data_IF_803042511736
#
_entry.id   IF_803042511736
#
_cell.length_a   1.000
_cell.length_b   1.000
_cell.length_c   1.000
_cell.angle_alpha   90.00
_cell.angle_beta   90.00
_cell.angle_gamma   90.00
#
_symmetry.space_group_name_H-M   'P 1'
#
loop_
_entity.id
_entity.type
_entity.pdbx_description
1 polymer ?
#
# COMPACT_ATOMS: atom_id res chain seq x y z
N UNK A 1 12.52 28.18 -14.38
CA UNK A 1 12.65 27.59 -12.75
C UNK A 1 11.11 27.27 -12.54
N UNK A 2 10.26 27.83 -12.76
CA UNK A 2 9.00 27.31 -12.30
C UNK A 2 8.56 26.03 -12.89
N UNK A 3 8.38 26.11 -14.21
CA UNK A 3 8.22 24.78 -14.70
C UNK A 3 9.16 23.61 -14.25
N UNK A 4 10.30 23.79 -14.38
CA UNK A 4 10.94 22.05 -13.93
C UNK A 4 10.58 21.55 -12.72
N UNK A 5 10.48 22.47 -11.24
CA UNK A 5 9.57 22.23 -10.07
C UNK A 5 8.22 21.61 -10.45
N UNK A 6 7.29 22.52 -11.42
CA UNK A 6 5.66 21.59 -11.56
C UNK A 6 5.88 19.82 -11.85
N UNK A 7 6.81 20.10 -13.04
CA UNK A 7 7.23 18.59 -13.88
C UNK A 7 8.00 17.37 -12.58
N UNK A 8 8.46 17.90 -11.55
CA UNK A 8 9.09 17.36 -10.75
C UNK A 8 7.95 17.00 -9.58
N UNK A 9 6.88 17.58 -9.30
CA UNK A 9 6.14 17.34 -8.56
C UNK A 9 4.71 16.43 -8.73
N UNK A 10 4.61 16.41 -10.20
CA UNK A 10 4.00 15.68 -11.32
C UNK A 10 4.37 14.21 -11.07
N UNK A 11 5.96 14.34 -11.66
CA UNK A 11 6.49 12.69 -11.49
C UNK A 11 6.72 12.12 -10.16
N UNK A 12 6.57 12.59 -8.84
CA UNK A 12 6.74 12.07 -7.89
C UNK A 12 5.16 12.02 -7.45
N UNK A 13 3.82 12.46 -8.24
CA UNK A 13 2.39 11.71 -7.94
C UNK A 13 2.37 10.75 -8.63
N UNK A 14 2.81 10.79 -9.47
CA UNK A 14 2.73 9.14 -10.55
C UNK A 14 3.77 8.05 -9.82
N UNK A 15 4.96 8.63 -9.38
CA UNK A 15 5.63 7.83 -8.72
C UNK A 15 4.78 6.96 -7.40
N UNK A 16 3.92 8.15 -6.39
CA UNK A 16 3.21 7.22 -5.36
C UNK A 16 2.12 6.29 -5.86
N UNK A 17 1.48 7.37 -7.17
CA UNK A 17 0.39 6.05 -7.28
C UNK A 17 0.98 4.69 -8.31
N UNK A 18 2.38 4.97 -8.64
CA UNK A 18 2.65 3.38 -9.19
C UNK A 18 3.40 3.11 -8.24
N UNK A 19 3.19 3.21 -6.92
CA UNK A 19 3.73 2.51 -5.80
C UNK A 19 2.66 1.81 -5.02
N UNK A 20 1.52 3.25 -5.00
CA UNK A 20 0.26 2.17 -4.31
C UNK A 20 -0.37 0.79 -5.00
N UNK A 21 -0.53 1.08 -6.48
CA UNK A 21 -0.96 0.30 -7.61
C UNK A 21 0.21 -1.02 -7.48
N UNK A 22 1.37 -1.24 -7.48
CA UNK A 22 2.69 -2.00 -7.53
C UNK A 22 2.16 -2.87 -5.59
N UNK A 23 2.02 -1.85 -5.07
CA UNK A 23 1.63 -3.07 -3.78
C UNK A 23 0.20 -3.47 -3.26
N UNK A 24 -0.78 -2.71 -4.06
CA UNK A 24 -2.00 -3.10 -4.13
C UNK A 24 -1.90 -4.35 -5.12
N UNK A 25 -1.07 -4.69 -6.18
CA UNK A 25 -0.98 -5.89 -7.19
C UNK A 25 -0.52 -7.08 -6.15
N UNK A 26 0.60 -6.77 -5.47
CA UNK A 26 1.49 -7.63 -4.85
C UNK A 26 0.67 -8.29 -3.64
N UNK A 27 -0.07 -7.97 -3.11
CA UNK A 27 -0.57 -7.88 -1.83
C UNK A 27 -1.83 -9.17 -2.44
N UNK A 28 -2.54 -8.44 -3.37
CA UNK A 28 -3.86 -9.13 -3.74
C UNK A 28 -3.46 -10.77 -5.36
N UNK A 29 -2.58 -10.13 -5.56
CA UNK A 29 -2.17 -11.07 -6.55
C UNK A 29 -1.76 -12.64 -6.64
N UNK A 30 -1.67 -13.00 -4.69
CA UNK A 30 -1.32 -14.63 -4.37
C UNK A 30 -2.86 -15.09 -4.20
N UNK A 31 -3.83 -13.55 -3.78
CA UNK A 31 -5.24 -14.52 -3.39
C UNK A 31 -5.91 -14.57 -4.74
N UNK A 32 -5.85 -13.79 -6.06
CA UNK A 32 -6.00 -13.87 -7.05
C UNK A 32 -5.63 -14.98 -8.31
N UNK A 33 -4.22 -15.31 -7.76
CA UNK A 33 -4.02 -16.74 -8.35
C UNK A 33 -4.08 -17.85 -7.32
N UNK A 34 -4.05 -18.16 -6.22
CA UNK A 34 -4.35 -19.44 -5.58
C UNK A 34 -6.00 -19.48 -5.57
N UNK A 35 -7.13 -18.41 -5.41
CA UNK A 35 -8.05 -19.05 -5.68
C UNK A 35 -8.80 -19.68 -6.52
N UNK A 36 -8.68 -19.34 -8.41
CA UNK A 36 -9.03 -20.12 -9.35
C UNK A 36 -8.34 -21.21 -9.26
N UNK A 37 -7.27 -21.62 -8.97
CA UNK A 37 -5.88 -22.49 -8.45
C UNK A 37 -6.96 -23.78 -7.83
N UNK A 38 -7.28 -23.57 -6.96
CA UNK A 38 -7.47 -24.49 -5.61
C UNK A 38 -9.36 -24.88 -6.37
N UNK A 39 -9.87 -23.91 -6.86
CA UNK A 39 -11.18 -23.74 -7.89
C UNK A 39 -11.10 -25.32 -9.00
N UNK A 40 -9.64 -25.21 -9.54
CA UNK A 40 -9.47 -25.68 -10.84
C UNK A 40 -8.77 -27.21 -10.31
N UNK A 41 -8.41 -27.44 -9.90
CA UNK A 41 -7.22 -28.39 -9.37
C UNK A 41 -7.82 -29.06 -8.47
N UNK A 42 -8.47 -28.78 -7.69
CA UNK A 42 -9.51 -29.33 -6.05
C UNK A 42 -8.17 -29.29 -5.00
N UNK A 43 -7.01 -28.49 -5.25
CA UNK A 43 -5.95 -28.32 -4.41
C UNK A 43 -6.50 -27.63 -3.17
N UNK A 44 -6.16 -28.73 -2.01
CA UNK A 44 -6.20 -28.52 -0.55
C UNK A 44 -5.52 -27.33 0.02
N UNK A 45 -6.05 -25.97 -0.17
CA UNK A 45 -5.30 -24.61 1.01
C UNK A 45 -5.31 -25.20 1.94
N UNK A 46 -3.82 -25.31 2.82
CA UNK A 46 -3.95 -25.33 3.62
C UNK A 46 -4.61 -24.08 4.62
N UNK A 47 -4.93 -24.21 5.69
CA UNK A 47 -5.85 -22.84 6.63
C UNK A 47 -4.87 -21.79 6.69
N UNK A 48 -3.63 -21.97 6.92
CA UNK A 48 -2.40 -21.11 7.76
C UNK A 48 -2.28 -20.57 6.14
N UNK A 49 -2.34 -20.70 4.77
CA UNK A 49 -2.79 -19.57 3.28
C UNK A 49 -3.31 -18.65 3.73
N UNK A 50 -4.41 -19.45 3.43
CA UNK A 50 -5.60 -19.11 4.24
C UNK A 50 -5.92 -17.42 5.28
N UNK A 51 -5.15 -17.95 5.83
CA UNK A 51 -5.20 -16.90 6.83
C UNK A 51 -3.83 -15.86 6.23
N UNK A 52 -3.04 -15.99 5.95
CA UNK A 52 -2.02 -15.60 5.13
C UNK A 52 -2.52 -14.70 4.11
N UNK A 53 -3.17 -14.97 3.23
CA UNK A 53 -4.28 -13.96 2.43
C UNK A 53 -4.72 -12.89 2.91
N UNK A 54 -5.70 -13.39 4.14
CA UNK A 54 -6.39 -12.25 5.02
C UNK A 54 -5.71 -11.24 5.53
N UNK A 55 -4.04 -11.78 6.43
CA UNK A 55 -3.55 -10.78 6.67
C UNK A 55 -2.76 -10.01 5.76
N UNK A 56 -2.30 -10.69 4.32
CA UNK A 56 -1.92 -9.26 3.41
C UNK A 56 -2.76 -8.52 2.78
N UNK A 57 -4.07 -8.50 2.89
CA UNK A 57 -4.98 -7.80 2.34
C UNK A 57 -5.15 -6.44 3.95
N UNK A 58 -5.00 -6.88 5.10
CA UNK A 58 -4.91 -5.99 6.34
C UNK A 58 -3.28 -5.03 5.66
N UNK A 59 -2.34 -5.70 5.56
CA UNK A 59 -1.33 -4.84 5.50
C UNK A 59 -1.46 -4.18 3.92
N UNK A 60 -2.07 -4.08 2.96
CA UNK A 60 -2.41 -3.59 2.24
C UNK A 60 -2.80 -2.01 2.55
N UNK A 61 -4.21 -2.23 3.02
CA UNK A 61 -4.62 -1.29 3.46
C UNK A 61 -3.87 -0.59 4.71
N UNK A 62 -3.16 -1.06 5.60
CA UNK A 62 -2.25 -0.01 6.60
C UNK A 62 -0.66 0.25 5.84
N UNK A 63 -0.53 -0.07 4.68
CA UNK A 63 0.75 0.42 3.90
C UNK A 63 -0.02 1.60 3.53
N UNK A 64 -1.31 1.91 2.62
CA UNK A 64 -1.72 3.44 2.41
C UNK A 64 -1.24 4.76 3.15
N UNK A 65 -1.22 4.27 4.09
CA UNK A 65 -0.50 5.78 5.34
C UNK A 65 0.92 5.85 5.13
N UNK A 66 1.51 4.51 5.23
CA UNK A 66 2.65 4.31 5.15
C UNK A 66 3.72 4.82 3.36
N UNK A 67 3.02 4.83 2.44
CA UNK A 67 3.61 5.26 1.50
C UNK A 67 3.21 6.27 1.13
N UNK A 68 1.88 7.06 1.42
CA UNK A 68 1.69 8.57 1.61
C UNK A 68 2.96 9.68 2.56
N UNK A 69 2.98 8.77 4.04
CA UNK A 69 4.12 9.73 4.73
C UNK A 69 5.68 9.53 3.98
N UNK A 70 5.25 8.45 3.18
CA UNK A 70 6.95 8.10 2.87
C UNK A 70 7.68 9.42 1.39
N UNK A 71 6.64 9.10 0.92
CA UNK A 71 6.86 9.87 -0.50
C UNK A 71 6.26 11.17 -0.49
N UNK A 72 5.20 11.52 0.33
CA UNK A 72 4.70 13.24 0.64
C UNK A 72 5.17 14.07 1.56
N UNK A 73 5.97 15.01 1.37
CA UNK A 73 7.09 15.77 3.12
C UNK A 73 5.53 16.52 3.39
N UNK A 74 4.75 16.68 2.84
CA UNK A 74 3.62 17.80 3.91
C UNK A 74 3.07 16.72 4.04
N UNK A 75 2.45 15.37 3.75
CA UNK A 75 1.76 14.31 4.26
C UNK A 75 2.35 14.29 5.53
N UNK A 76 3.94 13.70 5.83
CA UNK A 76 4.61 13.14 6.61
C UNK A 76 4.69 14.00 7.71
N UNK A 77 4.67 15.79 7.41
CA UNK A 77 4.92 16.97 8.34
C UNK A 77 3.55 17.05 9.05
N UNK A 78 2.29 16.71 8.23
CA UNK A 78 0.92 16.37 9.03
C UNK A 78 0.62 15.38 9.94
N UNK A 79 1.29 14.19 9.08
CA UNK A 79 1.30 13.22 10.61
C UNK A 79 2.00 12.85 11.67
N UNK A 80 3.16 13.78 11.60
CA UNK A 80 3.81 14.02 12.40
C UNK A 80 3.19 15.21 13.63
N UNK A 81 2.81 15.76 13.06
CA UNK A 81 1.78 17.59 13.88
C UNK A 81 0.92 16.50 14.66
N UNK A 82 -0.11 15.53 14.02
CA UNK A 82 -0.97 14.82 14.40
C UNK A 82 -0.43 13.93 15.99
N UNK A 83 0.40 13.24 15.58
CA UNK A 83 1.09 12.13 16.45
C UNK A 83 1.40 12.94 17.69
N UNK A 84 2.26 14.02 17.30
CA UNK A 84 3.17 15.04 18.77
C UNK A 84 1.68 15.78 19.35
N UNK A 85 0.42 16.11 18.84
CA UNK A 85 -0.64 16.82 19.51
C UNK A 85 -1.07 15.36 20.17
N UNK A 86 -1.23 14.64 19.77
CA UNK A 86 -2.01 12.76 20.47
C UNK A 86 -0.99 12.77 21.89
N UNK A 87 0.25 13.05 21.96
CA UNK A 87 0.72 12.92 22.93
C UNK A 87 1.38 13.94 24.03
N UNK A 88 0.14 14.87 23.93
CA UNK A 88 0.36 16.23 24.57
C UNK A 88 -0.51 16.31 24.69
N UNK A 89 -1.78 15.48 25.04
CA UNK A 89 -3.12 15.44 25.57
C UNK A 89 -3.05 14.38 26.65
#
# INVERSE_FOLDING_TARGET
IRRKTARTRERRATLVLGVVMATFILCWLPFFFFYPLSKLTGLDIPGTLFTLFFWLGYVNSALNPVIYTLFNRDFRAAFGCLLKRCCWC
#
